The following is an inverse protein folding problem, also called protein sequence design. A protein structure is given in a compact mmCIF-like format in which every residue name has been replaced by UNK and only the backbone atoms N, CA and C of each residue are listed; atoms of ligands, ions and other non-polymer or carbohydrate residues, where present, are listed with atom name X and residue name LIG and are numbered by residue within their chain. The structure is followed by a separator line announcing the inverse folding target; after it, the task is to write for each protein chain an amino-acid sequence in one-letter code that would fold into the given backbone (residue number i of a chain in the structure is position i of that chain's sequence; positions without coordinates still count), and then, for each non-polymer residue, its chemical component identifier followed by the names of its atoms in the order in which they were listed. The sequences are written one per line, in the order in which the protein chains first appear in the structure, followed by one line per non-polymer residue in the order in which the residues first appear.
data_IF_355380948587
#
_entry.id   IF_355380948587
#
_cell.length_a   1.000
_cell.length_b   1.000
_cell.length_c   1.000
_cell.angle_alpha   90.00
_cell.angle_beta   90.00
_cell.angle_gamma   90.00
#
_symmetry.space_group_name_H-M   'P 1'
#
loop_
_entity.id
_entity.type
_entity.pdbx_description
1 polymer ?
#
# COMPACT_ATOMS: atom_id res chain seq x y z
N UNK A 1 -28.45 13.28 22.76
CA UNK A 1 -26.86 12.31 23.10
C UNK A 1 -27.39 10.93 22.53
N UNK A 2 -27.03 10.96 21.14
CA UNK A 2 -27.28 9.61 20.18
C UNK A 2 -25.65 8.66 20.51
N UNK A 3 -26.25 7.74 20.93
CA UNK A 3 -24.78 6.33 20.99
C UNK A 3 -23.93 6.38 19.79
N UNK A 4 -22.74 6.93 19.58
CA UNK A 4 -21.95 6.89 18.68
C UNK A 4 -21.62 5.35 18.28
N UNK A 5 -21.97 4.07 19.21
CA UNK A 5 -21.45 2.59 19.75
C UNK A 5 -21.71 1.93 18.39
N UNK A 6 -20.97 1.05 17.60
CA UNK A 6 -20.98 0.28 16.64
C UNK A 6 -21.64 0.90 15.13
N UNK A 7 -20.40 1.98 14.42
CA UNK A 7 -20.04 1.47 12.66
C UNK A 7 -19.06 0.27 13.51
N UNK A 8 -19.87 -1.02 13.40
CA UNK A 8 -19.06 -2.17 12.74
C UNK A 8 -19.24 -1.93 11.16
N UNK A 9 -17.87 -1.75 10.90
CA UNK A 9 -17.92 -2.19 9.11
C UNK A 9 -18.28 -3.12 8.68
N UNK A 10 -19.57 -3.19 7.91
CA UNK A 10 -20.06 -3.96 7.67
C UNK A 10 -18.82 -4.75 6.89
N UNK A 11 -18.18 -5.42 7.49
CA UNK A 11 -17.00 -6.58 7.38
C UNK A 11 -18.05 -7.94 6.67
N UNK A 12 -18.25 -7.70 4.88
CA UNK A 12 -18.41 -9.69 4.70
C UNK A 12 -17.27 -10.45 4.86
N UNK A 13 -17.42 -11.22 5.78
CA UNK A 13 -15.93 -12.13 6.36
C UNK A 13 -16.41 -12.95 5.46
N UNK A 14 -17.16 -13.06 4.17
CA UNK A 14 -17.20 -14.14 3.17
C UNK A 14 -16.16 -13.85 1.89
N UNK A 15 -15.70 -12.97 1.62
CA UNK A 15 -14.83 -12.42 0.81
C UNK A 15 -13.61 -12.78 0.49
N UNK A 16 -13.60 -14.44 -0.09
CA UNK A 16 -12.46 -15.26 -0.58
C UNK A 16 -10.90 -14.33 -0.81
N UNK A 17 -11.16 -13.14 -0.91
CA UNK A 17 -9.83 -12.30 -1.72
C UNK A 17 -8.57 -12.15 -0.35
N UNK A 18 -9.45 -12.05 0.95
CA UNK A 18 -8.79 -11.85 1.92
C UNK A 18 -7.43 -13.11 2.03
N UNK A 19 -8.12 -14.27 2.13
CA UNK A 19 -7.05 -15.45 2.15
C UNK A 19 -5.84 -15.56 1.31
N UNK A 20 -5.98 -15.11 0.30
CA UNK A 20 -4.95 -15.21 -0.87
C UNK A 20 -3.66 -14.33 -0.06
N UNK A 21 -3.14 -13.63 0.61
CA UNK A 21 -1.87 -13.28 1.57
C UNK A 21 -1.93 -13.18 3.07
N UNK A 22 -3.11 -14.24 3.57
CA UNK A 22 -2.92 -15.10 4.51
C UNK A 22 -2.25 -16.32 5.01
N UNK A 23 -0.76 -16.51 5.17
CA UNK A 23 -0.28 -17.88 5.57
C UNK A 23 -0.98 -18.51 6.33
N UNK A 24 -1.70 -19.60 6.58
CA UNK A 24 -2.46 -20.77 8.46
C UNK A 24 -1.05 -21.47 8.13
N UNK A 25 -0.56 -21.99 9.38
CA UNK A 25 0.83 -22.55 9.31
C UNK A 25 -0.19 -24.31 9.35
N UNK A 26 -0.23 -24.87 8.53
CA UNK A 26 -0.34 -26.04 8.47
C UNK A 26 -1.50 -26.48 8.56
N UNK A 27 -2.67 -25.76 8.37
CA UNK A 27 -3.93 -25.65 8.21
C UNK A 27 -4.46 -25.17 7.01
N UNK A 28 -6.07 -25.67 6.71
CA UNK A 28 -6.51 -25.33 5.36
C UNK A 28 -7.64 -24.41 5.68
N UNK A 29 -8.28 -24.23 7.00
CA UNK A 29 -9.22 -23.41 7.59
C UNK A 29 -8.46 -22.44 8.75
N UNK A 30 -9.19 -21.68 9.22
CA UNK A 30 -9.10 -20.32 10.39
C UNK A 30 -10.17 -21.70 11.67
N UNK A 31 -8.73 -21.98 12.51
CA UNK A 31 -9.59 -22.64 13.72
C UNK A 31 -9.18 -21.36 14.91
N UNK A 32 -9.86 -21.50 16.44
CA UNK A 32 -9.54 -20.93 17.20
C UNK A 32 -7.68 -20.83 17.70
N UNK A 33 -7.36 -22.09 17.24
CA UNK A 33 -5.82 -22.25 17.93
C UNK A 33 -4.97 -22.03 16.45
N UNK A 34 -5.35 -21.10 15.83
CA UNK A 34 -4.91 -21.33 14.11
C UNK A 34 -3.43 -20.08 14.96
N UNK A 35 -2.41 -19.88 14.40
CA UNK A 35 -1.63 -18.81 14.13
C UNK A 35 -0.96 -18.90 12.54
N UNK A 36 -1.11 -17.73 12.64
CA UNK A 36 -1.43 -16.56 11.10
C UNK A 36 -0.45 -16.15 10.78
N UNK A 37 0.19 -16.35 9.90
CA UNK A 37 1.54 -15.38 9.57
C UNK A 37 1.08 -14.78 7.94
N UNK A 38 1.09 -13.55 8.69
CA UNK A 38 0.84 -12.26 7.23
C UNK A 38 2.45 -11.91 6.69
N UNK A 39 2.39 -11.96 5.58
CA UNK A 39 3.62 -11.83 4.49
C UNK A 39 3.39 -10.29 3.98
N UNK A 40 4.41 -9.97 3.96
CA UNK A 40 4.59 -8.19 3.30
C UNK A 40 3.85 -8.32 1.93
N UNK A 41 3.48 -7.45 1.78
CA UNK A 41 2.39 -6.67 0.42
C UNK A 41 3.64 -5.94 -0.43
N UNK A 42 4.63 -6.79 -1.20
CA UNK A 42 5.57 -6.36 -1.98
C UNK A 42 4.47 -5.08 -3.35
N UNK A 43 3.37 -5.43 -4.24
CA UNK A 43 2.95 -4.98 -5.00
C UNK A 43 2.36 -3.75 -4.44
N UNK A 44 1.93 -3.32 -3.18
CA UNK A 44 1.46 -2.25 -3.03
C UNK A 44 2.46 -1.29 -2.38
N UNK A 45 4.17 -1.44 -2.57
CA UNK A 45 5.18 -1.05 -1.73
C UNK A 45 5.47 0.33 -2.49
N UNK A 46 4.66 1.42 -2.40
CA UNK A 46 5.22 2.79 -2.91
C UNK A 46 6.43 3.40 -2.43
N UNK A 47 7.38 4.45 -3.08
CA UNK A 47 8.26 4.64 -2.47
C UNK A 47 7.79 6.10 -1.12
N UNK A 48 8.41 6.81 -0.57
CA UNK A 48 8.02 8.12 0.04
C UNK A 48 8.00 9.08 -1.03
N UNK A 49 6.47 9.52 -0.49
CA UNK A 49 5.52 10.60 -1.89
C UNK A 49 6.71 11.50 -2.33
N UNK A 50 7.65 12.03 -1.78
CA UNK A 50 9.04 13.19 -2.22
C UNK A 50 10.03 12.18 -2.85
N UNK A 51 9.83 10.67 -3.11
CA UNK A 51 10.87 10.08 -3.77
C UNK A 51 10.01 9.81 -5.33
N UNK A 52 8.65 9.54 -4.88
CA UNK A 52 8.09 9.23 -6.01
C UNK A 52 8.20 10.53 -7.03
N UNK A 53 7.65 11.95 -6.11
CA UNK A 53 8.07 13.04 -7.31
C UNK A 53 9.11 13.17 -8.24
N UNK A 54 10.32 12.89 -7.11
CA UNK A 54 11.62 12.93 -7.35
C UNK A 54 11.52 12.69 -9.13
N UNK A 55 11.27 11.38 -9.10
CA UNK A 55 11.35 9.63 -10.02
C UNK A 55 10.39 10.39 -10.65
N UNK A 56 9.45 11.18 -11.13
CA UNK A 56 8.36 11.82 -11.86
C UNK A 56 8.98 13.39 -12.60
N UNK A 57 9.82 13.39 -11.62
CA UNK A 57 10.74 14.57 -12.79
C UNK A 57 11.65 14.52 -13.12
N UNK A 58 12.51 13.32 -12.74
CA UNK A 58 13.59 13.02 -13.92
C UNK A 58 13.17 12.05 -15.14
N UNK A 59 11.79 11.17 -15.09
CA UNK A 59 11.18 11.10 -16.30
C UNK A 59 11.04 12.33 -17.37
N UNK A 60 10.38 13.39 -16.68
CA UNK A 60 9.82 14.38 -17.52
C UNK A 60 11.26 15.17 -17.69
N UNK A 61 12.03 15.03 -17.01
CA UNK A 61 13.54 15.95 -17.74
C UNK A 61 13.91 15.14 -19.03
N UNK A 62 13.99 13.76 -19.14
CA UNK A 62 14.46 12.96 -20.09
C UNK A 62 13.45 13.01 -21.12
N UNK A 63 12.08 13.69 -20.51
CA UNK A 63 11.15 13.30 -21.57
C UNK A 63 11.59 15.12 -22.66
N UNK A 64 12.01 16.00 -21.95
CA UNK A 64 11.96 17.26 -21.88
C UNK A 64 13.12 17.36 -22.87
N UNK A 65 14.68 16.73 -22.47
CA UNK A 65 15.87 16.69 -23.14
C UNK A 65 15.32 16.41 -24.54
N UNK A 66 14.67 15.48 -24.88
CA UNK A 66 14.61 14.81 -26.11
C UNK A 66 13.90 15.76 -26.95
N UNK A 67 13.55 16.81 -26.93
CA UNK A 67 13.26 18.00 -27.87
C UNK A 67 14.61 18.38 -28.28
N UNK A 68 15.66 18.58 -27.24
CA UNK A 68 17.05 19.12 -27.59
C UNK A 68 17.87 18.23 -28.65
N UNK A 69 17.56 16.91 -28.08
CA UNK A 69 18.02 15.99 -28.54
C UNK A 69 17.89 15.43 -30.42
N UNK A 70 16.80 15.71 -30.39
CA UNK A 70 16.32 15.72 -32.62
C UNK A 70 17.08 16.89 -32.81
N UNK A 71 17.11 18.16 -32.04
CA UNK A 71 17.57 19.10 -32.99
C UNK A 71 19.08 18.87 -33.33
N UNK A 72 20.22 18.15 -32.15
CA UNK A 72 21.41 17.90 -32.29
C UNK A 72 22.10 16.93 -32.62
N UNK A 73 21.11 15.33 -32.85
CA UNK A 73 21.54 14.01 -33.27
C UNK A 73 20.89 13.69 -33.99
N UNK A 74 21.06 12.46 -34.46
CA UNK A 74 20.31 11.57 -35.58
C UNK A 74 19.22 10.87 -34.61
N UNK A 75 17.73 10.63 -35.04
CA UNK A 75 17.03 10.41 -34.28
C UNK A 75 16.90 9.23 -33.40
N UNK A 76 17.84 8.18 -34.51
CA UNK A 76 18.24 7.23 -33.85
C UNK A 76 19.24 6.50 -32.06
N UNK A 77 19.87 7.86 -32.19
CA UNK A 77 20.84 7.49 -31.19
C UNK A 77 19.85 8.98 -30.41
N UNK A 78 19.43 9.61 -30.60
CA UNK A 78 18.53 10.64 -29.33
C UNK A 78 17.69 9.83 -29.05
N UNK A 79 17.25 8.14 -30.03
CA UNK A 79 15.61 7.70 -29.12
C UNK A 79 16.21 6.66 -28.49
N UNK A 80 17.56 6.03 -28.80
CA UNK A 80 18.36 5.15 -27.38
C UNK A 80 19.03 5.66 -26.24
N UNK A 81 19.43 7.32 -25.89
CA UNK A 81 19.53 7.77 -25.04
C UNK A 81 18.42 8.33 -24.40
N UNK A 82 17.19 8.70 -24.56
CA UNK A 82 15.98 8.80 -24.02
C UNK A 82 15.70 7.69 -23.73
N UNK A 83 15.57 6.41 -24.47
CA UNK A 83 14.89 4.92 -23.74
C UNK A 83 16.43 4.33 -22.68
N UNK A 84 17.58 4.39 -22.91
CA UNK A 84 18.58 4.16 -21.82
C UNK A 84 17.99 4.76 -20.66
N UNK A 85 18.17 6.07 -20.64
CA UNK A 85 18.32 6.94 -19.78
C UNK A 85 17.05 6.43 -18.39
N UNK A 86 15.68 6.29 -19.41
CA UNK A 86 14.24 6.43 -18.81
C UNK A 86 14.34 4.97 -18.39
N UNK A 87 15.30 3.73 -18.84
CA UNK A 87 15.37 2.31 -18.44
C UNK A 87 16.16 2.33 -17.18
N UNK A 88 16.94 3.51 -17.12
CA UNK A 88 18.31 3.23 -16.00
C UNK A 88 17.29 3.85 -15.14
N UNK A 89 16.39 5.28 -14.90
CA UNK A 89 15.84 5.51 -13.85
C UNK A 89 14.98 4.55 -13.48
N UNK A 90 14.14 3.49 -14.18
CA UNK A 90 12.97 2.54 -14.04
C UNK A 90 14.06 1.34 -12.81
N UNK A 91 15.25 1.37 -13.47
CA UNK A 91 16.15 -0.03 -12.80
C UNK A 91 16.57 0.71 -11.38
N UNK A 92 16.95 2.37 -11.17
CA UNK A 92 16.88 2.89 -10.12
C UNK A 92 16.15 2.36 -8.95
N UNK A 93 14.95 3.15 -9.52
CA UNK A 93 13.63 3.36 -8.63
C UNK A 93 13.17 1.62 -8.36
N UNK A 94 13.31 1.06 -9.10
CA UNK A 94 12.95 -0.72 -8.88
C UNK A 94 14.15 -1.27 -7.97
N UNK A 95 15.48 -0.81 -7.55
CA UNK A 95 16.41 -1.13 -6.85
C UNK A 95 16.52 -0.41 -5.59
N UNK A 96 15.98 0.70 -5.62
CA UNK A 96 15.28 1.88 -4.26
C UNK A 96 14.64 1.13 -3.55
N UNK A 97 13.52 0.71 -4.04
CA UNK A 97 12.07 0.18 -3.63
C UNK A 97 12.81 -1.38 -3.25
N UNK A 98 13.45 -2.14 -3.85
CA UNK A 98 14.04 -2.88 -3.04
C UNK A 98 14.46 -3.28 -1.82
N UNK A 99 15.57 -2.17 -1.90
CA UNK A 99 16.40 -1.77 -0.89
C UNK A 99 15.36 -1.46 0.12
N UNK A 100 14.41 -0.83 0.22
CA UNK A 100 13.48 -0.13 1.13
C UNK A 100 12.81 -1.15 1.55
N UNK A 101 12.59 -1.96 0.70
CA UNK A 101 10.77 -3.15 1.06
C UNK A 101 11.34 -4.40 1.47
N UNK A 102 12.60 -4.98 1.28
CA UNK A 102 13.20 -5.71 0.57
C UNK A 102 12.53 -6.76 -0.29
N UNK A 103 13.10 -7.50 -1.05
CA UNK A 103 13.09 -8.47 -2.25
C UNK A 103 12.03 -9.59 -1.86
N UNK A 104 11.06 -10.31 -2.52
CA UNK A 104 10.18 -11.18 -2.07
C UNK A 104 9.19 -10.69 -1.10
N UNK A 105 8.25 -11.54 -0.68
CA UNK A 105 7.19 -11.68 0.64
C UNK A 105 7.91 -12.09 1.50
N UNK A 106 7.97 -10.89 2.98
CA UNK A 106 8.68 -11.19 3.71
C UNK A 106 8.02 -11.02 5.45
N UNK A 107 8.04 -12.44 5.97
CA UNK A 107 7.37 -12.23 7.08
C UNK A 107 7.13 -10.82 8.24
N UNK A 108 5.83 -10.24 8.26
CA UNK A 108 5.68 -8.50 8.64
C UNK A 108 4.98 -9.48 9.89
N UNK A 109 4.22 -9.89 9.98
CA UNK A 109 3.26 -9.97 11.43
C UNK A 109 2.90 -11.65 11.97
N UNK A 110 2.49 -12.10 12.81
CA UNK A 110 2.23 -13.35 13.40
C UNK A 110 0.62 -12.84 14.33
N UNK A 111 -0.36 -13.64 14.04
CA UNK A 111 -1.65 -13.13 14.69
C UNK A 111 -1.63 -14.40 15.32
N UNK A 112 -2.19 -14.52 16.44
CA UNK A 112 -2.85 -15.79 17.23
C UNK A 112 -4.14 -15.49 18.22
N UNK A 113 -4.58 -16.60 18.85
CA UNK A 113 -5.62 -15.86 20.14
C UNK A 113 -5.28 -15.02 20.90
N UNK A 114 -3.57 -15.97 21.49
CA UNK A 114 -3.11 -15.23 22.35
C UNK A 114 -1.76 -13.79 22.19
N UNK A 115 -1.40 -13.80 21.10
CA UNK A 115 -0.50 -12.84 21.19
C UNK A 115 -0.44 -12.50 19.56
N UNK A 116 0.21 -10.97 19.14
CA UNK A 116 0.58 -10.88 18.15
C UNK A 116 2.37 -10.36 18.13
N UNK A 117 2.72 -10.86 16.97
CA UNK A 117 4.09 -10.47 16.92
C UNK A 117 4.21 -9.65 15.86
N UNK A 118 5.36 -8.58 16.00
CA UNK A 118 5.28 -7.62 14.75
C UNK A 118 6.49 -7.22 14.78
N UNK A 119 7.20 -7.77 13.37
CA UNK A 119 8.35 -7.94 12.71
C UNK A 119 8.59 -6.40 12.73
N UNK A 120 10.14 -5.60 13.29
CA UNK A 120 10.44 -4.46 12.66
C UNK A 120 10.00 -3.99 11.00
N UNK A 121 9.91 -4.63 10.22
CA UNK A 121 9.45 -4.17 8.97
C UNK A 121 7.79 -3.84 8.68
N UNK A 122 6.92 -4.28 9.71
CA UNK A 122 5.45 -4.19 9.91
C UNK A 122 5.30 -2.63 10.61
N UNK A 123 6.31 -1.87 11.59
CA UNK A 123 6.16 -0.95 12.29
C UNK A 123 6.59 0.33 11.00
N UNK A 124 5.45 1.24 11.64
CA UNK A 124 6.04 2.53 11.01
C UNK A 124 7.52 3.53 10.64
N UNK A 125 7.48 3.27 12.64
CA UNK A 125 8.93 3.80 13.04
C UNK A 125 9.74 2.09 13.31
N UNK A 126 10.51 1.95 12.72
CA UNK A 126 11.49 1.23 12.79
C UNK A 126 12.29 0.92 14.28
N UNK A 127 11.49 0.90 15.26
CA UNK A 127 12.77 1.10 16.20
C UNK A 127 12.56 -0.24 17.26
N UNK A 128 13.79 -0.60 17.47
CA UNK A 128 13.26 -1.67 18.70
C UNK A 128 12.92 -2.92 18.16
N UNK A 129 13.73 -3.46 17.09
CA UNK A 129 13.15 -4.77 16.55
C UNK A 129 11.50 -5.54 16.36
N UNK A 130 11.55 -6.66 16.50
CA UNK A 130 10.47 -7.42 16.39
C UNK A 130 10.05 -7.71 17.41
N UNK A 131 8.78 -6.95 17.76
CA UNK A 131 7.42 -6.85 19.25
C UNK A 131 6.54 -8.04 19.60
N UNK A 132 6.82 -8.88 20.27
CA UNK A 132 5.83 -9.73 20.93
C UNK A 132 4.55 -9.16 21.57
N UNK A 133 3.67 -9.14 21.79
CA UNK A 133 2.53 -8.48 22.54
C UNK A 133 1.52 -9.07 22.76
N UNK A 134 1.16 -9.57 24.08
CA UNK A 134 0.19 -10.89 24.34
C UNK A 134 -1.22 -9.83 24.28
N UNK A 135 -2.35 -10.51 24.59
CA UNK A 135 -3.80 -10.18 23.91
C UNK A 135 -3.93 -9.14 25.20
N UNK A 136 -3.71 -10.13 26.42
CA UNK A 136 -4.02 -9.09 27.36
C UNK A 136 -3.33 -7.53 27.90
N UNK A 137 -2.21 -7.13 27.60
CA UNK A 137 -1.50 -6.25 27.38
C UNK A 137 -1.82 -5.23 26.58
N UNK A 138 -3.12 -5.32 25.22
CA UNK A 138 -3.67 -4.67 24.42
C UNK A 138 -4.25 -3.52 25.08
N UNK A 139 -4.58 -2.49 24.85
CA UNK A 139 -5.76 -1.69 25.63
C UNK A 139 -6.93 -1.79 24.42
N UNK A 140 -6.31 -1.71 23.48
CA UNK A 140 -7.51 -1.12 21.74
C UNK A 140 -6.30 -1.33 20.77
N UNK A 141 -6.74 -1.98 19.77
CA UNK A 141 -6.14 -1.62 18.06
C UNK A 141 -7.37 -0.83 17.43
N UNK A 142 -6.63 0.43 16.83
CA UNK A 142 -7.42 1.54 16.51
C UNK A 142 -7.30 1.46 14.89
N UNK A 143 -8.63 1.41 14.45
CA UNK A 143 -8.20 1.09 12.68
C UNK A 143 -9.09 2.26 12.26
N UNK A 144 -8.23 3.24 11.52
CA UNK A 144 -8.56 4.82 11.11
C UNK A 144 -8.68 4.35 9.32
N UNK A 145 -10.25 5.00 9.43
CA UNK A 145 -10.85 4.19 7.87
C UNK A 145 -11.67 5.18 7.19
N UNK A 146 -11.84 5.53 5.85
CA UNK A 146 -12.25 6.36 5.13
C UNK A 146 -13.30 5.55 4.78
N UNK A 147 -15.13 5.61 4.46
CA UNK A 147 -15.95 5.72 3.25
C UNK A 147 -16.16 6.32 1.88
N UNK A 148 -15.40 5.35 0.83
CA UNK A 148 -15.35 5.65 -0.24
C UNK A 148 -17.12 5.32 -0.96
N UNK A 149 -17.87 6.34 -1.10
CA UNK A 149 -19.43 6.13 -2.25
C UNK A 149 -19.06 5.31 -3.63
N UNK A 150 -19.08 4.25 -4.05
CA UNK A 150 -19.10 3.78 -5.43
C UNK A 150 -20.78 3.84 -5.58
N UNK A 151 -20.77 5.31 -6.74
CA UNK A 151 -22.13 5.07 -7.02
C UNK A 151 -21.86 4.32 -8.52
N UNK A 152 -22.31 3.16 -8.45
CA UNK A 152 -22.43 2.06 -9.39
C UNK A 152 -23.93 2.38 -10.10
N UNK A 153 -23.65 3.41 -11.58
CA UNK A 153 -24.95 2.94 -11.93
C UNK A 153 -25.06 2.12 -12.42
N UNK A 154 -25.74 0.91 -12.28
CA UNK A 154 -26.79 -0.31 -12.84
C UNK A 154 -27.92 0.51 -13.83
N UNK A 155 -28.23 -0.09 -14.59
CA UNK A 155 -29.47 0.00 -15.60
C UNK A 155 -30.67 -0.71 -14.78
N UNK A 156 -31.47 0.00 -14.06
CA UNK A 156 -32.72 -0.61 -13.25
C UNK A 156 -32.01 0.00 -11.72
N UNK A 157 -31.40 0.86 -11.10
CA UNK A 157 -31.11 1.30 -9.80
C UNK A 157 -30.05 1.57 -9.18
N UNK A 158 -29.94 2.59 -8.81
CA UNK A 158 -28.58 3.17 -7.69
C UNK A 158 -28.37 2.23 -6.50
N UNK A 159 -27.41 0.89 -6.74
CA UNK A 159 -26.95 0.55 -5.61
C UNK A 159 -25.49 1.51 -4.98
N UNK A 160 -26.03 1.81 -3.97
CA UNK A 160 -25.15 2.84 -3.19
C UNK A 160 -24.21 1.41 -2.50
N UNK A 161 -23.25 1.15 -2.74
CA UNK A 161 -22.03 0.57 -1.92
C UNK A 161 -21.24 1.14 -1.33
N UNK A 162 -21.30 1.40 -0.08
CA UNK A 162 -20.21 1.91 0.43
C UNK A 162 -19.16 1.38 0.61
N UNK A 163 -17.94 1.54 0.53
CA UNK A 163 -16.73 0.56 0.52
C UNK A 163 -15.83 1.02 1.87
N UNK A 164 -15.51 0.86 3.09
CA UNK A 164 -14.85 0.91 3.88
C UNK A 164 -12.72 1.14 3.20
N UNK A 165 -12.52 2.09 3.11
CA UNK A 165 -11.09 1.99 3.16
C UNK A 165 -10.12 2.44 4.43
N UNK A 166 -9.57 1.10 4.77
CA UNK A 166 -8.18 1.52 5.86
C UNK A 166 -6.98 2.13 5.72
N UNK A 167 -6.52 3.29 6.39
CA UNK A 167 -5.35 4.17 6.42
C UNK A 167 -4.65 3.77 7.09
N UNK A 168 -4.70 3.27 8.21
CA UNK A 168 -3.66 3.47 9.69
C UNK A 168 -4.31 2.28 10.33
N UNK A 169 -3.32 1.71 11.09
CA UNK A 169 -4.01 0.96 12.40
C UNK A 169 -2.62 1.25 13.69
N UNK A 170 -3.52 1.64 14.79
CA UNK A 170 -2.53 1.65 15.88
C UNK A 170 -3.03 0.41 16.74
N UNK A 171 -1.82 0.15 17.53
CA UNK A 171 -1.99 -0.50 18.51
C UNK A 171 -1.48 -0.03 19.94
N UNK A 172 -2.30 0.02 21.06
CA UNK A 172 -2.04 0.76 21.98
C UNK A 172 -2.49 -0.23 23.31
N UNK A 173 -1.07 -0.36 24.15
CA UNK A 173 -0.83 -1.35 24.91
C UNK A 173 -1.46 -0.66 26.30
N UNK A 174 -1.78 -1.45 27.40
CA UNK A 174 -2.05 -0.75 28.98
C UNK A 174 -0.63 0.49 29.19
N UNK A 175 0.52 -0.25 29.05
CA UNK A 175 1.29 0.32 29.16
C UNK A 175 1.40 2.08 28.73
N UNK A 176 0.59 2.28 27.71
CA UNK A 176 0.07 3.47 27.02
C UNK A 176 1.59 3.61 26.20
N UNK A 177 1.93 3.01 25.48
CA UNK A 177 3.14 2.59 24.34
C UNK A 177 1.69 2.37 23.17
N UNK A 178 2.33 2.98 22.23
CA UNK A 178 1.33 2.87 20.82
C UNK A 178 2.64 2.42 19.77
N UNK A 179 1.75 0.87 19.27
CA UNK A 179 2.98 0.27 17.92
C UNK A 179 1.85 1.02 16.48
N UNK A 180 2.29 2.11 15.92
CA UNK A 180 1.71 1.86 14.33
C UNK A 180 2.65 0.92 13.44
N UNK A 181 1.45 0.56 12.16
CA UNK A 181 1.26 -0.62 11.57
C UNK A 181 1.93 0.22 10.30
N UNK A 182 2.66 -0.10 9.49
CA UNK A 182 3.21 0.27 8.05
C UNK A 182 2.37 -0.19 6.89
N UNK A 183 1.16 0.32 6.81
CA UNK A 183 0.12 -0.32 5.72
C UNK A 183 1.03 -0.20 4.29
N UNK A 184 1.84 0.33 4.33
CA UNK A 184 2.04 -0.15 2.85
C UNK A 184 2.65 -1.55 2.53
N UNK A 185 3.06 -1.73 3.86
CA UNK A 185 3.89 -3.26 3.91
C UNK A 185 2.81 -4.19 4.54
N UNK A 186 2.01 -4.23 5.60
CA UNK A 186 0.99 -5.02 6.00
C UNK A 186 -0.15 -4.91 5.22
N UNK A 187 -0.76 -5.48 4.91
CA UNK A 187 -2.47 -5.60 4.27
C UNK A 187 -3.36 -5.55 5.43
N UNK A 188 -3.80 -4.39 5.73
CA UNK A 188 -4.65 -3.74 6.87
C UNK A 188 -5.51 -4.43 6.90
N UNK A 189 -6.62 -5.23 5.60
CA UNK A 189 -7.72 -6.02 5.81
C UNK A 189 -7.36 -7.18 6.50
N UNK A 190 -6.24 -7.89 5.63
CA UNK A 190 -6.23 -9.35 6.53
C UNK A 190 -6.10 -9.39 8.27
N UNK A 191 -4.94 -8.37 8.85
CA UNK A 191 -4.51 -7.98 9.99
C UNK A 191 -6.35 -7.42 10.92
N UNK A 192 -7.46 -6.51 10.08
CA UNK A 192 -8.33 -6.89 10.84
C UNK A 192 -9.42 -7.76 10.57
N UNK A 193 -9.30 -8.82 9.54
CA UNK A 193 -10.10 -9.93 9.69
C UNK A 193 -10.04 -10.85 10.75
N UNK A 194 -8.39 -10.95 10.81
CA UNK A 194 -7.84 -11.83 12.15
C UNK A 194 -7.88 -11.10 13.30
N UNK A 195 -8.05 -10.25 13.34
CA UNK A 195 -8.01 -9.87 14.50
C UNK A 195 -9.60 -9.80 15.49
N UNK A 196 -10.55 -9.72 14.52
CA UNK A 196 -12.15 -9.71 14.30
C UNK A 196 -12.50 -11.12 14.81
N UNK A 197 -11.84 -12.24 14.00
CA UNK A 197 -11.65 -13.42 14.44
C UNK A 197 -11.54 -13.97 15.69
N UNK A 198 -10.25 -13.50 16.52
CA UNK A 198 -9.08 -14.26 17.40
C UNK A 198 -10.31 -13.23 18.45
N UNK A 199 -11.26 -12.06 18.01
CA UNK A 199 -12.13 -10.72 19.38
C UNK A 199 -10.69 -10.24 20.44
N UNK A 200 -10.08 -9.92 19.52
CA UNK A 200 -9.24 -8.22 19.81
C UNK A 200 -9.62 -7.21 20.13
N UNK A 201 -9.34 -6.64 21.29
CA UNK A 201 -9.96 -5.42 21.48
C UNK A 201 -9.89 -4.01 20.44
N UNK A 202 -10.97 -3.98 19.33
CA UNK A 202 -10.71 -3.26 18.39
C UNK A 202 -11.31 -1.95 18.36
N UNK A 203 -11.35 -0.93 17.93
CA UNK A 203 -12.06 0.38 18.07
C UNK A 203 -11.65 1.02 16.50
N UNK A 204 -12.40 1.66 15.70
CA UNK A 204 -12.75 2.32 14.93
C UNK A 204 -12.99 3.46 14.43
N UNK A 205 -12.57 4.40 13.84
CA UNK A 205 -11.99 5.88 13.59
C UNK A 205 -12.28 6.29 12.24
N UNK A 206 -13.17 6.98 11.84
CA UNK A 206 -13.43 8.01 10.83
C UNK A 206 -12.34 9.09 10.86
N UNK A 207 -11.94 8.85 9.70
CA UNK A 207 -10.48 9.90 8.89
C UNK A 207 -11.30 10.16 7.82
N UNK A 208 -10.53 12.12 7.60
CA UNK A 208 -10.42 12.55 6.12
C UNK A 208 -9.33 12.63 6.05
N UNK A 209 -8.40 12.29 6.08
CA UNK A 209 -6.60 12.77 5.61
C UNK A 209 -5.92 11.69 4.97
N UNK A 210 -6.46 10.60 4.75
CA UNK A 210 -5.93 10.18 3.90
C UNK A 210 -6.01 10.03 2.11
N UNK A 211 -7.00 10.79 1.35
CA UNK A 211 -6.79 10.99 -0.02
C UNK A 211 -6.04 11.84 -0.80
N UNK A 212 -5.80 13.07 -0.38
CA UNK A 212 -5.62 14.00 -1.37
C UNK A 212 -4.09 13.90 -1.90
N UNK A 213 -3.29 13.76 -1.20
CA UNK A 213 -2.01 13.82 -1.47
C UNK A 213 -1.32 12.27 -2.22
N UNK A 214 -2.84 11.19 -2.67
CA UNK A 214 -1.92 9.64 -3.07
C UNK A 214 -2.50 10.28 -4.57
N UNK A 215 -3.61 11.03 -4.74
CA UNK A 215 -4.11 10.94 -6.17
C UNK A 215 -3.13 12.19 -6.89
N UNK A 216 -2.51 12.99 -6.19
CA UNK A 216 -1.49 13.99 -7.19
C UNK A 216 -0.03 13.24 -7.59
N UNK A 217 0.47 12.45 -6.70
CA UNK A 217 1.59 11.05 -6.96
C UNK A 217 1.17 10.44 -8.40
N UNK A 218 -0.46 10.13 -8.31
CA UNK A 218 -1.08 9.36 -9.41
C UNK A 218 -0.80 10.17 -10.49
N UNK A 219 -1.43 11.50 -10.77
CA UNK A 219 -1.69 12.30 -11.54
C UNK A 219 -0.28 12.25 -11.94
N UNK A 220 0.77 12.95 -11.44
CA UNK A 220 2.19 13.10 -11.86
C UNK A 220 2.65 12.23 -12.36
N UNK A 221 2.53 10.97 -12.13
CA UNK A 221 3.11 9.61 -12.73
C UNK A 221 2.65 9.34 -14.34
N UNK A 222 1.38 9.48 -13.81
CA UNK A 222 0.54 9.58 -15.52
C UNK A 222 0.68 10.31 -16.58
N UNK A 223 1.15 11.89 -15.88
CA UNK A 223 1.77 12.72 -17.15
C UNK A 223 3.05 12.37 -17.49
N UNK A 224 3.96 11.91 -16.29
CA UNK A 224 5.57 11.79 -16.11
C UNK A 224 5.75 10.45 -17.33
N UNK A 225 4.27 9.47 -17.53
CA UNK A 225 4.36 7.98 -18.49
C UNK A 225 4.19 8.88 -19.81
N UNK A 226 2.98 9.70 -19.61
CA UNK A 226 2.49 10.37 -20.86
C UNK A 226 3.61 10.95 -21.57
N UNK A 227 4.47 11.72 -21.44
CA UNK A 227 5.48 12.79 -21.66
C UNK A 227 6.23 11.82 -22.16
N UNK A 228 7.13 10.84 -21.19
CA UNK A 228 8.26 10.35 -22.25
C UNK A 228 8.17 9.28 -23.31
N UNK A 229 6.51 8.48 -22.73
CA UNK A 229 5.90 8.02 -24.37
C UNK A 229 5.70 8.79 -25.61
N UNK A 230 5.37 10.10 -25.35
CA UNK A 230 5.13 11.19 -26.53
C UNK A 230 6.67 11.41 -27.20
N UNK A 231 7.68 11.59 -26.09
CA UNK A 231 9.10 11.52 -26.14
C UNK A 231 9.42 10.94 -27.02
N UNK A 232 9.37 9.42 -26.75
CA UNK A 232 9.81 7.73 -27.45
C UNK A 232 9.32 8.11 -29.17
N UNK A 233 7.71 8.35 -29.53
CA UNK A 233 7.39 8.76 -30.66
C UNK A 233 7.80 9.37 -31.25
N UNK A 234 8.18 10.65 -30.97
CA UNK A 234 8.62 11.57 -31.63
C UNK A 234 9.90 11.13 -32.67
N UNK A 235 10.71 10.95 -31.44
CA UNK A 235 12.03 10.42 -31.86
C UNK A 235 12.30 9.29 -32.75
N UNK A 236 10.99 8.37 -32.29
CA UNK A 236 10.66 6.49 -33.06
C UNK A 236 9.80 6.86 -34.49
N UNK A 237 9.14 8.11 -34.79
CA UNK A 237 8.98 8.31 -36.31
C UNK A 237 9.68 8.69 -37.39
N UNK A 238 10.17 7.71 -38.35
CA UNK A 238 10.90 7.45 -39.04
C UNK A 238 11.92 6.77 -38.99
N UNK A 239 11.98 6.30 -37.67
CA UNK A 239 13.39 5.06 -37.66
C UNK A 239 12.71 3.47 -38.00
N UNK A 240 11.36 3.50 -38.80
CA UNK A 240 10.72 2.65 -39.17
C UNK A 240 9.92 2.87 -40.51
#
# INVERSE_FOLDING_TARGET
MRSIAKHSLDLDLTDKDWFRYASFQGKSSLQADSVTRLQSLPALAVLSGWAEVFFALLVMAIALSSLYLVEHYPRGIAFLICLGSFLTVFIIKRLVTIKKYGFGSKKVMTISQNHIEIEELAKKVKKGGSELVNKNDISEVVFNYTYIRKNKHRVGGVANKTRAVLHTCDIHLNDGKTISLDAMRVGLFNVLYLLVFHQYPLKFRNTSAGGIGTMSIILLRLFALGAIGNALILLGNKLF
#
